data_IF_182518415489
#
_entry.id   IF_182518415489
#
_cell.length_a   1.000
_cell.length_b   1.000
_cell.length_c   1.000
_cell.angle_alpha   90.00
_cell.angle_beta   90.00
_cell.angle_gamma   90.00
#
_symmetry.space_group_name_H-M   'P 1'
#
loop_
_entity.id
_entity.type
_entity.pdbx_description
1 polymer ?
#
# COMPACT_ATOMS: atom_id res chain seq x y z
N UNK A 1 18.68 -28.86 11.24
CA UNK A 1 18.91 -28.53 9.52
C UNK A 1 17.96 -27.10 9.37
N UNK A 2 18.55 -26.31 8.48
CA UNK A 2 17.81 -25.20 8.12
C UNK A 2 16.72 -25.44 7.19
N UNK A 3 15.37 -24.81 7.03
CA UNK A 3 14.47 -24.82 6.04
C UNK A 3 15.21 -23.49 4.78
N UNK A 4 14.83 -24.31 3.94
CA UNK A 4 15.04 -23.70 2.62
C UNK A 4 14.00 -23.19 1.87
N UNK A 5 14.59 -22.24 1.41
CA UNK A 5 13.87 -21.06 0.57
C UNK A 5 14.38 -20.38 -0.51
N UNK A 6 13.90 -21.16 -1.83
CA UNK A 6 13.92 -20.28 -3.33
C UNK A 6 14.06 -18.82 -3.42
N UNK A 7 14.68 -18.22 -4.06
CA UNK A 7 14.42 -16.72 -4.08
C UNK A 7 13.13 -16.52 -5.58
N UNK A 8 13.26 -17.65 -6.82
CA UNK A 8 11.89 -17.81 -7.56
C UNK A 8 10.70 -17.76 -6.95
N UNK A 9 10.39 -19.08 -5.82
CA UNK A 9 8.98 -19.48 -5.36
C UNK A 9 9.04 -18.22 -4.65
N UNK A 10 9.82 -17.27 -3.64
CA UNK A 10 10.23 -16.54 -3.03
C UNK A 10 9.16 -15.26 -3.85
N UNK A 11 9.62 -15.27 -4.90
CA UNK A 11 9.41 -13.87 -6.09
C UNK A 11 7.79 -13.94 -6.11
N UNK A 12 7.90 -15.49 -6.90
CA UNK A 12 6.25 -15.82 -7.45
C UNK A 12 5.21 -15.50 -6.18
N UNK A 13 5.73 -16.14 -5.32
CA UNK A 13 4.90 -15.97 -4.28
C UNK A 13 3.66 -14.63 -4.15
N UNK A 14 5.13 -13.49 -3.79
CA UNK A 14 4.42 -12.10 -3.42
C UNK A 14 3.75 -11.62 -4.89
N UNK A 15 3.99 -11.75 -6.02
CA UNK A 15 3.86 -11.39 -7.39
C UNK A 15 2.00 -11.97 -7.39
N UNK A 16 2.26 -13.00 -6.99
CA UNK A 16 0.95 -14.18 -6.96
C UNK A 16 -0.23 -12.92 -6.40
N UNK A 17 0.01 -12.71 -5.00
CA UNK A 17 -0.73 -11.80 -3.89
C UNK A 17 -1.14 -10.15 -4.53
N UNK A 18 -0.06 -9.66 -6.05
CA UNK A 18 -0.42 -8.37 -6.80
C UNK A 18 -1.76 -8.96 -7.68
N UNK A 19 -1.52 -10.22 -7.97
CA UNK A 19 -2.53 -10.72 -9.33
C UNK A 19 -3.62 -11.08 -8.24
N UNK A 20 -3.80 -11.47 -6.79
CA UNK A 20 -4.91 -11.85 -6.12
C UNK A 20 -5.68 -10.40 -5.48
N UNK A 21 -4.82 -9.28 -5.19
CA UNK A 21 -5.72 -7.79 -5.20
C UNK A 21 -6.30 -7.27 -6.13
N UNK A 22 -5.75 -7.69 -7.47
CA UNK A 22 -6.66 -6.66 -8.66
C UNK A 22 -7.60 -7.81 -9.24
N UNK A 23 -7.46 -9.23 -8.72
CA UNK A 23 -8.80 -10.24 -8.86
C UNK A 23 -9.87 -9.49 -7.72
N UNK A 24 -9.66 -9.21 -6.53
CA UNK A 24 -10.86 -9.04 -5.84
C UNK A 24 -11.23 -7.52 -6.02
N UNK A 25 -10.55 -6.58 -6.89
CA UNK A 25 -10.52 -5.50 -6.75
C UNK A 25 -11.52 -5.67 -8.26
N UNK A 26 -11.38 -6.56 -9.17
CA UNK A 26 -12.63 -6.72 -10.31
C UNK A 26 -13.56 -6.93 -9.92
N UNK A 27 -13.53 -7.96 -8.65
CA UNK A 27 -14.90 -7.90 -8.55
C UNK A 27 -15.61 -7.40 -7.60
N UNK A 28 -14.61 -5.92 -6.54
CA UNK A 28 -15.58 -4.93 -6.16
C UNK A 28 -15.73 -4.18 -7.10
N UNK A 29 -15.47 -3.77 -8.45
CA UNK A 29 -15.77 -2.94 -9.60
C UNK A 29 -16.64 -3.29 -10.27
N UNK A 30 -17.35 -4.51 -10.45
CA UNK A 30 -17.75 -5.14 -11.15
C UNK A 30 -17.76 -6.03 -12.16
N UNK A 31 -16.53 -6.40 -12.72
CA UNK A 31 -15.46 -6.55 -13.74
C UNK A 31 -14.72 -6.46 -14.43
N UNK A 32 -15.11 -4.60 -14.25
CA UNK A 32 -14.49 -3.85 -15.12
C UNK A 32 -12.95 -2.99 -14.08
N UNK A 33 -12.65 -4.00 -13.54
CA UNK A 33 -11.31 -2.92 -12.75
C UNK A 33 -10.00 -2.45 -13.72
N UNK A 34 -9.50 -3.42 -15.03
CA UNK A 34 -8.86 -3.32 -15.32
C UNK A 34 -9.01 -1.83 -16.25
N UNK A 35 -9.76 -1.51 -17.35
CA UNK A 35 -10.44 -0.25 -17.76
C UNK A 35 -10.76 0.70 -17.32
N UNK A 36 -11.09 0.98 -15.74
CA UNK A 36 -10.91 1.87 -14.60
C UNK A 36 -9.80 2.27 -14.27
N UNK A 37 -8.35 1.30 -13.70
CA UNK A 37 -6.90 1.56 -13.45
C UNK A 37 -6.18 2.17 -14.51
N UNK A 38 -6.55 1.93 -16.00
CA UNK A 38 -5.93 2.54 -17.22
C UNK A 38 -6.55 3.93 -17.43
N UNK A 39 -7.53 4.28 -16.66
CA UNK A 39 -8.11 5.95 -17.03
C UNK A 39 -7.24 6.66 -15.59
N UNK A 40 -6.62 6.01 -14.60
CA UNK A 40 -6.21 6.70 -13.45
C UNK A 40 -4.60 7.45 -14.09
N UNK A 41 -4.60 8.87 -14.29
CA UNK A 41 -3.62 9.78 -14.30
C UNK A 41 -2.81 9.88 -12.61
N UNK A 42 -2.40 8.57 -12.46
CA UNK A 42 -1.54 9.02 -10.96
C UNK A 42 -0.89 10.54 -10.82
N UNK A 43 -0.02 10.91 -12.15
CA UNK A 43 1.09 12.31 -12.00
C UNK A 43 -0.14 13.37 -11.98
N UNK A 44 -0.96 13.69 -12.15
CA UNK A 44 -2.03 14.60 -11.92
C UNK A 44 -2.66 14.55 -10.50
N UNK A 45 -2.57 13.40 -9.52
CA UNK A 45 -3.21 13.74 -8.37
C UNK A 45 -2.06 14.53 -7.86
N UNK A 46 -2.80 15.43 -7.10
CA UNK A 46 -2.55 16.67 -5.98
C UNK A 46 -2.40 16.51 -4.69
N UNK A 47 -1.31 16.35 -3.80
CA UNK A 47 -1.20 16.02 -2.52
C UNK A 47 -0.80 17.42 -1.91
N UNK A 48 -0.80 17.37 -0.38
CA UNK A 48 -0.32 18.12 0.36
C UNK A 48 0.32 17.48 1.35
N UNK A 49 1.74 17.64 1.57
CA UNK A 49 2.21 17.26 3.11
C UNK A 49 2.50 17.33 4.27
N UNK A 50 1.58 18.74 4.61
CA UNK A 50 1.09 19.07 5.41
C UNK A 50 -0.12 18.86 6.06
N UNK A 51 -0.27 19.00 7.44
CA UNK A 51 -1.28 18.86 7.78
C UNK A 51 -3.23 19.56 7.24
N UNK A 52 -3.91 19.62 6.49
CA UNK A 52 -4.91 20.10 6.62
C UNK A 52 -6.31 20.09 7.56
N UNK A 53 -6.40 18.97 8.50
CA UNK A 53 -7.15 19.21 9.25
C UNK A 53 -8.29 17.81 9.44
N UNK A 54 -8.66 17.37 10.17
CA UNK A 54 -9.73 16.26 10.54
C UNK A 54 -9.70 15.51 8.97
N UNK A 55 -9.97 14.24 9.04
CA UNK A 55 -10.56 13.62 7.38
C UNK A 55 -10.03 14.17 5.96
N UNK A 56 -8.99 14.95 6.09
CA UNK A 56 -8.45 15.63 4.66
C UNK A 56 -7.39 14.88 4.37
N UNK A 57 -7.49 14.42 3.36
CA UNK A 57 -6.34 13.40 2.04
C UNK A 57 -6.18 14.02 0.78
N UNK A 58 -5.69 12.97 0.39
CA UNK A 58 -5.63 13.94 -1.33
C UNK A 58 -7.05 13.31 -2.27
N UNK A 59 -7.79 12.77 -1.47
CA UNK A 59 -9.35 12.35 -2.26
C UNK A 59 -10.36 13.34 -1.78
N UNK A 60 -9.88 13.95 -0.80
CA UNK A 60 -10.83 15.76 -0.30
C UNK A 60 -10.46 16.73 -1.04
N UNK A 61 -9.00 16.59 -1.72
CA UNK A 61 -8.36 17.71 -2.45
C UNK A 61 -9.06 17.93 -3.78
N UNK A 62 -9.67 19.47 -3.43
CA UNK A 62 -10.76 20.08 -4.79
C UNK A 62 -10.12 19.73 -6.09
N UNK A 63 -8.66 19.69 -6.41
CA UNK A 63 -7.90 19.57 -7.12
C UNK A 63 -8.00 18.44 -7.85
N UNK A 64 -8.99 17.48 -6.90
CA UNK A 64 -8.47 16.09 -7.44
C UNK A 64 -10.01 15.79 -7.87
N UNK A 65 -11.14 17.00 -8.19
CA UNK A 65 -12.86 16.05 -8.63
C UNK A 65 -12.60 15.95 -9.97
N UNK A 66 -11.52 15.65 -10.63
CA UNK A 66 -11.82 14.89 -11.80
C UNK A 66 -11.75 13.07 -11.74
N UNK A 67 -11.16 12.87 -10.27
CA UNK A 67 -11.54 11.52 -10.04
C UNK A 67 -12.77 10.61 -9.43
N UNK A 68 -13.61 11.74 -9.23
CA UNK A 68 -14.83 11.65 -8.37
C UNK A 68 -14.75 10.94 -7.51
N UNK A 69 -13.65 11.43 -6.31
CA UNK A 69 -13.83 10.94 -5.49
C UNK A 69 -15.39 10.35 -4.73
N UNK A 70 -15.65 9.42 -3.38
CA UNK A 70 -16.37 9.33 -3.36
C UNK A 70 -17.72 7.59 -3.82
N UNK A 71 -18.54 7.07 -3.26
CA UNK A 71 -18.99 6.16 -3.45
C UNK A 71 -19.97 6.07 -5.06
N UNK A 72 -19.89 7.26 -5.82
CA UNK A 72 -20.85 7.22 -6.73
C UNK A 72 -20.37 6.21 -7.87
N UNK A 73 -18.81 6.85 -8.15
CA UNK A 73 -18.38 5.85 -9.37
C UNK A 73 -18.43 4.42 -8.98
N UNK A 74 -18.32 3.43 -7.72
CA UNK A 74 -18.31 2.16 -7.41
C UNK A 74 -19.62 1.37 -7.29
N UNK A 75 -20.16 2.53 -6.74
CA UNK A 75 -21.93 1.99 -6.71
C UNK A 75 -22.67 1.88 -7.74
N UNK A 76 -22.41 2.90 -9.46
CA UNK A 76 -22.86 2.51 -10.28
C UNK A 76 -22.42 1.71 -11.10
N UNK A 77 -21.25 0.94 -10.88
CA UNK A 77 -20.86 -0.06 -11.38
C UNK A 77 -21.29 -1.38 -10.89
N UNK A 78 -21.71 -1.64 -9.71
CA UNK A 78 -21.98 -2.63 -9.04
C UNK A 78 -23.84 -2.66 -9.07
N UNK A 79 -24.18 -1.13 -9.19
CA UNK A 79 -25.75 -1.13 -9.34
C UNK A 79 -26.73 -2.28 -9.13
N UNK A 80 -26.66 -3.19 -10.35
CA UNK A 80 -27.41 -4.55 -11.14
C UNK A 80 -26.96 -5.65 -9.87
N UNK A 81 -26.03 -5.69 -9.30
CA UNK A 81 -25.41 -7.16 -8.95
C UNK A 81 -26.14 -6.78 -6.85
N UNK A 82 -26.51 -5.37 -6.63
CA UNK A 82 -26.60 -4.97 -5.56
C UNK A 82 -28.40 -4.44 -5.01
N UNK A 83 -28.95 -4.11 -5.85
CA UNK A 83 -30.19 -3.25 -6.40
C UNK A 83 -31.34 -4.20 -6.64
N UNK A 84 -32.36 -4.36 -6.35
CA UNK A 84 -33.28 -4.74 -7.36
C UNK A 84 -34.73 -3.75 -6.93
N UNK A 85 -34.03 -3.53 -8.77
CA UNK A 85 -35.34 -2.47 -9.15
C UNK A 85 -36.41 -2.51 -8.64
N UNK A 86 -36.93 -3.23 -9.60
CA UNK A 86 -38.54 -4.01 -9.05
C UNK A 86 -38.93 -4.05 -7.97
N UNK A 87 -38.24 -4.34 -6.62
CA UNK A 87 -38.79 -4.11 -5.07
C UNK A 87 -38.04 -2.87 -4.46
N UNK A 88 -37.71 -2.28 -4.97
CA UNK A 88 -36.78 -0.63 -4.94
C UNK A 88 -36.15 -1.51 -3.28
N UNK A 89 -35.25 -2.54 -2.87
CA UNK A 89 -34.38 -2.96 -2.31
C UNK A 89 -33.06 -3.31 -2.32
N UNK A 90 -32.46 -3.10 -1.25
CA UNK A 90 -31.17 -3.72 -1.31
C UNK A 90 -30.94 -5.41 -1.47
N UNK A 91 -30.15 -5.77 -1.82
CA UNK A 91 -29.60 -7.63 -2.33
C UNK A 91 -29.02 -7.84 -0.74
N UNK A 92 -29.17 -7.67 0.59
CA UNK A 92 -28.60 -7.64 1.28
C UNK A 92 -27.29 -8.75 1.28
N UNK A 93 -27.56 -9.81 0.82
CA UNK A 93 -26.43 -11.31 0.52
C UNK A 93 -25.64 -10.64 -0.23
N UNK A 94 -26.12 -9.89 -1.35
CA UNK A 94 -24.86 -9.42 -1.79
C UNK A 94 -23.73 -8.52 -1.85
N UNK A 95 -24.69 -7.75 -1.00
CA UNK A 95 -23.74 -6.58 0.06
C UNK A 95 -22.83 -7.32 1.26
N UNK A 96 -23.16 -8.35 1.89
CA UNK A 96 -22.68 -8.78 2.29
C UNK A 96 -21.29 -9.83 2.07
N UNK A 97 -21.74 -10.04 0.80
CA UNK A 97 -20.56 -10.57 -0.32
C UNK A 97 -19.22 -9.85 -0.31
N UNK A 98 -20.04 -8.28 -1.15
CA UNK A 98 -19.04 -7.13 -1.12
C UNK A 98 -18.37 -6.70 -0.06
N UNK A 99 -18.54 -6.56 0.87
CA UNK A 99 -17.90 -5.92 2.46
C UNK A 99 -16.80 -6.64 3.00
N UNK A 100 -17.19 -8.66 2.35
CA UNK A 100 -16.25 -9.84 2.25
C UNK A 100 -15.16 -9.89 2.03
N UNK A 101 -15.61 -9.30 0.38
CA UNK A 101 -14.58 -9.39 -0.35
C UNK A 101 -13.78 -7.71 -0.42
N UNK A 102 -13.97 -7.11 0.32
CA UNK A 102 -13.25 -5.80 0.31
C UNK A 102 -12.54 -5.77 1.95
N UNK A 103 -12.65 -6.69 2.80
CA UNK A 103 -12.27 -6.95 3.86
C UNK A 103 -10.95 -8.13 3.23
N UNK A 104 -11.41 -8.64 2.47
CA UNK A 104 -10.33 -10.07 1.90
C UNK A 104 -9.35 -8.85 1.18
N UNK A 105 -9.65 -8.17 0.31
CA UNK A 105 -8.71 -7.03 -0.52
C UNK A 105 -7.76 -6.14 0.79
N UNK A 106 -8.36 -5.30 1.81
CA UNK A 106 -7.37 -5.15 2.96
C UNK A 106 -6.82 -5.96 3.39
N UNK A 107 -6.68 -7.05 3.80
CA UNK A 107 -5.78 -8.41 3.79
C UNK A 107 -4.85 -8.20 3.18
N UNK A 108 -5.25 -8.27 1.99
CA UNK A 108 -3.89 -8.60 0.90
C UNK A 108 -3.26 -7.20 0.71
N UNK A 109 -3.73 -5.82 0.44
CA UNK A 109 -3.16 -4.80 0.39
C UNK A 109 -2.26 -4.40 1.78
N UNK A 110 -2.60 -4.81 3.26
CA UNK A 110 -1.72 -5.37 3.94
C UNK A 110 -0.35 -5.49 3.93
N UNK A 111 -0.53 -6.98 3.46
CA UNK A 111 0.27 -7.76 2.94
C UNK A 111 1.50 -6.70 1.73
N UNK A 112 0.94 -6.66 0.78
CA UNK A 112 1.48 -5.72 -0.37
C UNK A 112 2.28 -4.19 -0.11
N UNK A 113 1.69 -3.40 0.88
CA UNK A 113 2.20 -2.59 1.41
C UNK A 113 3.58 -2.98 2.54
N UNK A 114 3.66 -3.94 3.22
CA UNK A 114 4.50 -4.55 3.97
C UNK A 114 5.66 -5.34 3.23
N UNK A 115 5.22 -5.83 2.23
CA UNK A 115 6.36 -6.69 1.35
C UNK A 115 7.10 -5.70 0.28
N UNK A 116 6.13 -4.96 -0.44
CA UNK A 116 6.54 -3.90 -2.03
C UNK A 116 6.96 -2.73 -1.13
N UNK A 117 6.80 -2.07 0.01
CA UNK A 117 6.82 -0.81 0.17
C UNK A 117 8.65 -0.85 0.05
N UNK A 118 9.68 -1.38 -0.16
CA UNK A 118 11.22 -1.53 0.00
C UNK A 118 11.22 -2.42 1.24
N UNK A 119 12.45 -1.69 1.95
CA UNK A 119 12.82 -2.50 3.40
C UNK A 119 11.73 -2.11 4.60
N UNK A 120 10.99 -3.81 4.67
CA UNK A 120 9.82 -3.74 5.38
C UNK A 120 9.73 -3.07 7.16
N UNK A 121 8.92 -2.28 7.06
CA UNK A 121 8.60 -1.82 8.61
C UNK A 121 8.47 -2.13 9.58
N UNK A 122 8.64 -2.03 10.81
CA UNK A 122 7.82 -3.15 12.04
C UNK A 122 6.52 -3.06 11.58
N UNK A 123 5.92 -4.25 12.28
CA UNK A 123 4.65 -4.76 12.34
C UNK A 123 3.47 -3.26 12.69
N UNK A 124 4.13 -2.61 14.06
CA UNK A 124 2.89 -1.39 14.45
C UNK A 124 3.32 -0.39 13.52
N UNK A 125 4.18 -0.28 12.70
CA UNK A 125 4.39 0.98 11.75
C UNK A 125 3.20 1.02 10.15
N UNK A 126 3.34 -0.05 10.56
CA UNK A 126 2.37 -0.53 8.94
C UNK A 126 1.08 -0.91 9.70
N UNK A 127 0.65 -1.27 10.56
CA UNK A 127 -0.59 -1.70 10.79
C UNK A 127 -1.46 -0.32 11.64
N UNK A 128 -0.47 0.46 11.79
CA UNK A 128 -1.20 1.86 12.08
C UNK A 128 -0.93 2.79 11.14
N UNK A 129 -1.10 2.85 9.85
CA UNK A 129 -0.99 3.53 8.78
C UNK A 129 -2.55 4.45 8.38
N UNK A 130 -2.81 5.46 8.58
CA UNK A 130 -3.28 6.52 8.41
C UNK A 130 -3.70 7.11 6.98
N UNK A 131 -5.05 6.99 6.21
CA UNK A 131 -5.15 7.62 4.68
C UNK A 131 -5.53 8.84 5.16
N UNK A 132 -6.39 9.26 5.78
CA UNK A 132 -6.35 11.04 6.23
C UNK A 132 -5.93 11.45 7.45
N UNK A 133 -5.57 12.91 7.58
CA UNK A 133 -5.68 13.28 8.81
C UNK A 133 -6.48 13.78 10.15
N UNK A 134 -5.79 13.45 10.90
CA UNK A 134 -6.71 13.23 12.46
C UNK A 134 -6.78 14.63 12.94
N UNK A 135 -7.56 14.51 13.98
CA UNK A 135 -7.55 16.03 14.67
C UNK A 135 -6.19 16.13 15.23
N UNK A 136 -5.09 15.46 15.49
CA UNK A 136 -3.92 16.06 16.00
C UNK A 136 -2.65 15.09 15.38
N UNK A 137 -2.93 14.59 14.44
CA UNK A 137 -1.79 13.53 13.57
C UNK A 137 -2.32 14.24 12.31
N UNK A 138 -1.03 14.24 11.21
CA UNK A 138 -0.93 14.00 9.91
C UNK A 138 -1.11 13.22 9.35
N UNK A 139 -1.61 12.26 8.41
CA UNK A 139 -1.90 11.31 7.79
C UNK A 139 -0.22 10.54 7.62
N UNK A 140 -0.33 8.79 7.00
CA UNK A 140 0.69 8.55 6.49
C UNK A 140 0.31 8.01 4.82
N UNK A 141 -0.09 8.10 4.50
CA UNK A 141 -0.72 8.05 2.86
C UNK A 141 -0.44 9.33 2.43
N UNK A 142 0.30 9.50 1.22
CA UNK A 142 0.46 10.77 0.48
C UNK A 142 0.35 9.86 -1.38
N UNK A 143 0.23 11.21 -1.98
CA UNK A 143 0.62 11.22 -3.22
C UNK A 143 1.64 12.26 -4.21
N UNK A 144 2.99 11.87 -4.36
CA UNK A 144 3.87 12.70 -4.72
C UNK A 144 4.80 11.92 -5.95
N UNK A 145 4.52 12.79 -6.61
CA UNK A 145 5.47 12.97 -8.07
C UNK A 145 4.75 11.36 -8.99
N UNK A 146 3.03 11.48 -8.97
CA UNK A 146 2.55 10.14 -9.79
C UNK A 146 2.56 8.67 -8.15
N UNK A 147 3.34 9.00 -7.25
CA UNK A 147 4.01 7.54 -6.80
C UNK A 147 2.99 7.64 -5.53
N UNK A 148 2.46 6.33 -4.45
CA UNK A 148 2.10 6.42 -3.44
C UNK A 148 3.61 6.30 -2.74
N UNK A 149 3.20 7.43 -1.88
CA UNK A 149 4.65 7.27 -0.31
C UNK A 149 3.71 7.53 0.80
N UNK A 150 4.65 6.61 1.32
CA UNK A 150 3.99 6.12 2.73
C UNK A 150 4.99 6.45 4.23
N UNK A 151 4.63 7.44 4.56
CA UNK A 151 5.58 8.11 5.26
C UNK A 151 5.47 7.48 7.03
N UNK A 152 5.94 6.83 7.76
CA UNK A 152 6.35 6.68 8.71
C UNK A 152 7.18 6.73 9.99
N UNK A 153 7.15 7.01 11.52
CA UNK A 153 8.05 7.09 12.06
C UNK A 153 8.69 5.79 12.59
N UNK A 154 10.06 5.95 12.12
CA UNK A 154 10.73 4.42 12.37
C UNK A 154 11.42 4.08 14.40
N UNK A 155 11.06 5.43 14.68
CA UNK A 155 11.84 5.10 15.89
C UNK A 155 11.50 4.39 17.40
N UNK A 156 11.86 3.88 17.90
CA UNK A 156 12.43 2.98 19.05
C UNK A 156 12.48 4.38 20.36
N UNK A 157 12.83 5.31 20.06
CA UNK A 157 12.79 6.27 21.19
C UNK A 157 11.72 7.48 20.95
N UNK A 158 10.27 7.34 20.65
CA UNK A 158 9.20 8.17 20.78
C UNK A 158 9.21 8.71 21.94
N UNK A 159 9.59 8.08 23.12
CA UNK A 159 9.97 8.49 24.54
C UNK A 159 10.46 9.52 24.74
N UNK A 160 11.66 9.56 24.41
CA UNK A 160 12.89 10.22 25.00
C UNK A 160 13.53 11.88 23.94
N UNK A 161 12.83 11.73 22.18
CA UNK A 161 13.37 12.92 22.12
C UNK A 161 12.15 13.65 20.96
N UNK A 162 11.29 13.13 21.22
CA UNK A 162 9.95 14.38 20.65
C UNK A 162 10.37 14.33 18.76
N UNK A 163 11.25 13.88 18.58
CA UNK A 163 11.39 13.96 17.00
C UNK A 163 11.86 12.35 16.41
N UNK A 164 10.95 11.58 16.06
CA UNK A 164 11.64 10.27 15.57
C UNK A 164 11.77 10.38 14.32
N UNK A 165 12.93 9.66 14.03
CA UNK A 165 13.23 9.54 12.04
C UNK A 165 12.18 9.14 11.54
N UNK A 166 11.57 9.69 10.39
CA UNK A 166 11.08 9.67 9.71
C UNK A 166 11.74 9.15 8.30
N UNK A 167 10.55 7.95 7.67
CA UNK A 167 10.97 7.30 6.52
C UNK A 167 9.85 7.04 5.63
N UNK A 168 9.91 7.64 4.40
CA UNK A 168 9.37 7.62 3.28
C UNK A 168 9.78 6.28 2.75
N UNK A 169 8.68 5.97 1.78
CA UNK A 169 8.43 4.36 1.57
C UNK A 169 7.38 4.91 0.30
N UNK A 170 8.05 4.24 -1.06
CA UNK A 170 7.34 4.47 -2.24
C UNK A 170 6.26 2.88 -2.49
N UNK A 171 5.73 2.85 -2.92
CA UNK A 171 5.20 1.46 -3.56
C UNK A 171 5.04 1.12 -4.99
N UNK A 172 5.36 -0.02 -5.87
CA UNK A 172 5.16 0.23 -7.20
C UNK A 172 3.64 0.60 -7.91
N UNK A 173 3.75 1.64 -9.03
CA UNK A 173 2.43 2.26 -9.43
C UNK A 173 1.73 1.50 -9.64
N UNK A 174 1.78 0.18 -9.91
CA UNK A 174 0.30 -1.06 -9.66
C UNK A 174 -0.40 -1.09 -8.84
N UNK A 175 0.53 -0.69 -7.51
CA UNK A 175 -0.19 -1.16 -6.16
C UNK A 175 -0.72 -0.03 -5.78
N UNK A 176 0.18 1.41 -6.35
CA UNK A 176 -0.47 2.41 -5.63
C UNK A 176 -1.43 2.88 -6.64
N UNK A 177 -2.04 2.61 -7.35
CA UNK A 177 -3.45 2.47 -8.13
C UNK A 177 -4.48 1.40 -7.40
N UNK A 178 -4.29 0.56 -6.95
CA UNK A 178 -4.85 -0.23 -5.58
C UNK A 178 -5.59 0.30 -4.82
N UNK A 179 -3.88 0.91 -3.95
CA UNK A 179 -4.21 1.95 -3.00
C UNK A 179 -5.26 3.33 -3.22
N UNK A 180 -5.16 3.80 -3.76
CA UNK A 180 -6.07 4.90 -4.51
C UNK A 180 -7.03 4.65 -4.76
N UNK A 181 -7.64 3.76 -5.08
CA UNK A 181 -9.17 3.23 -5.48
C UNK A 181 -9.47 2.56 -4.12
N UNK A 182 -8.75 2.34 -3.23
CA UNK A 182 -9.04 1.71 -1.60
C UNK A 182 -9.71 2.87 -1.33
N UNK A 183 -9.00 4.12 -1.39
CA UNK A 183 -8.75 5.61 -0.53
C UNK A 183 -10.14 6.37 -0.87
N UNK A 184 -10.18 6.43 -2.25
CA UNK A 184 -10.87 7.33 -2.77
C UNK A 184 -12.52 6.92 -3.56
N UNK A 185 -12.61 5.40 -3.57
CA UNK A 185 -13.35 5.01 -3.84
C UNK A 185 -14.16 3.82 -3.09
N UNK A 186 -13.13 3.08 -2.61
CA UNK A 186 -14.16 1.65 -1.78
C UNK A 186 -14.66 1.91 -0.50
N UNK A 187 -13.57 2.80 0.36
CA UNK A 187 -14.19 3.57 1.42
C UNK A 187 -15.28 4.11 1.59
N UNK A 188 -15.67 5.08 1.00
CA UNK A 188 -16.74 5.77 1.15
C UNK A 188 -18.03 4.77 0.44
N UNK A 189 -17.45 4.33 -0.47
CA UNK A 189 -18.65 3.07 -0.91
C UNK A 189 -19.03 2.21 0.63
N UNK A 190 -18.23 1.30 1.06
CA UNK A 190 -18.33 0.90 2.34
C UNK A 190 -19.12 1.38 3.39
N UNK A 191 -18.94 3.09 3.72
CA UNK A 191 -19.78 3.50 4.70
C UNK A 191 -21.11 3.28 4.17
N UNK A 192 -21.48 3.59 2.80
CA UNK A 192 -22.94 4.14 2.75
C UNK A 192 -23.15 2.67 2.32
N UNK A 193 -22.87 1.69 2.31
CA UNK A 193 -23.45 0.27 2.19
C UNK A 193 -23.77 -0.11 3.75
N UNK A 194 -22.86 0.18 4.35
CA UNK A 194 -22.98 -0.23 5.79
C UNK A 194 -24.34 0.62 6.21
N UNK A 195 -24.65 1.69 5.77
CA UNK A 195 -25.51 2.88 6.57
C UNK A 195 -27.02 2.38 5.76
N UNK A 196 -26.88 1.86 4.57
CA UNK A 196 -28.37 1.55 3.70
C UNK A 196 -28.49 0.30 4.11
N UNK A 197 -27.67 -0.43 4.51
CA UNK A 197 -28.08 -1.66 4.86
C UNK A 197 -28.10 -2.26 6.56
N UNK A 198 -27.85 -0.84 7.48
CA UNK A 198 -27.94 -0.55 8.92
C UNK A 198 -26.99 -1.98 9.69
N UNK A 199 -25.62 -2.00 8.83
CA UNK A 199 -24.76 -2.95 9.36
C UNK A 199 -23.67 -2.18 10.28
N UNK A 200 -23.05 -2.77 11.01
CA UNK A 200 -22.28 -2.41 12.01
C UNK A 200 -21.06 -1.02 11.81
N UNK A 201 -20.97 -0.02 11.54
CA UNK A 201 -20.06 1.01 11.24
C UNK A 201 -18.55 0.60 12.26
N UNK A 202 -17.56 1.03 11.27
CA UNK A 202 -16.48 1.88 12.45
C UNK A 202 -16.60 2.60 13.26
N UNK A 203 -16.05 3.19 14.74
CA UNK A 203 -16.22 3.95 15.19
C UNK A 203 -15.19 5.47 14.89
N UNK A 204 -15.69 6.60 15.04
CA UNK A 204 -15.50 7.80 14.69
C UNK A 204 -13.67 7.95 14.39
N UNK A 205 -13.43 7.24 15.23
CA UNK A 205 -11.94 7.56 15.79
C UNK A 205 -10.57 6.81 14.96
N UNK A 206 -11.55 5.13 14.12
CA UNK A 206 -10.82 4.31 13.66
C UNK A 206 -10.83 4.65 12.00
N UNK A 207 -12.05 5.80 11.71
CA UNK A 207 -12.09 5.78 10.39
C UNK A 207 -10.97 6.22 9.65
N UNK A 208 -10.03 7.15 10.26
CA UNK A 208 -8.60 7.34 9.30
C UNK A 208 -7.84 6.45 9.23
N UNK A 209 -7.83 5.02 10.11
CA UNK A 209 -6.81 4.19 9.47
C UNK A 209 -7.10 2.83 8.21
N UNK A 210 -6.12 2.77 7.52
CA UNK A 210 -6.38 1.53 6.37
C UNK A 210 -6.28 0.59 6.56
N UNK A 211 -6.38 -0.30 7.88
CA UNK A 211 -6.71 -1.57 8.34
C UNK A 211 -7.37 -1.59 9.11
N UNK A 212 -8.74 -1.95 9.07
CA UNK A 212 -10.40 -2.15 9.45
C UNK A 212 -11.18 -2.86 9.17
N UNK A 213 -12.45 -3.44 9.81
CA UNK A 213 -13.88 -3.92 9.00
C UNK A 213 -14.91 -3.93 9.84
N UNK A 214 -15.30 -3.18 9.28
CA UNK A 214 -16.84 -2.79 10.52
C UNK A 214 -16.78 -2.18 11.39
N UNK A 215 -17.42 -2.85 12.22
CA UNK A 215 -16.96 -2.36 13.93
C UNK A 215 -15.94 -2.61 14.56
N UNK A 216 -14.88 -3.85 14.19
CA UNK A 216 -13.78 -4.21 14.56
C UNK A 216 -12.56 -3.29 15.14
N UNK A 217 -11.83 -3.58 16.16
CA UNK A 217 -10.88 -2.76 16.38
C UNK A 217 -9.70 -2.70 15.18
N UNK A 218 -9.08 -1.54 14.95
CA UNK A 218 -8.12 -1.55 13.89
C UNK A 218 -6.83 -2.98 14.35
N UNK A 219 -6.69 -3.16 13.09
CA UNK A 219 -6.04 -4.89 12.91
C UNK A 219 -4.89 -4.21 13.57
N UNK A 220 -3.87 -5.35 14.22
CA UNK A 220 -2.92 -5.18 14.88
C UNK A 220 -1.95 -6.19 14.25
N UNK A 221 -0.28 -6.27 14.43
CA UNK A 221 0.34 -7.05 13.62
C UNK A 221 0.47 -8.29 14.01
N UNK A 222 -0.16 -8.93 14.93
CA UNK A 222 -0.70 -10.59 14.81
C UNK A 222 -1.39 -10.68 13.45
N UNK A 223 -2.36 -9.63 13.10
CA UNK A 223 -3.20 -10.36 11.60
C UNK A 223 -2.27 -10.58 10.48
N UNK A 224 -1.27 -9.03 10.30
CA UNK A 224 -0.46 -9.43 9.24
C UNK A 224 0.61 -10.66 9.50
N UNK A 225 0.86 -11.05 10.03
CA UNK A 225 1.91 -11.91 10.89
C UNK A 225 1.29 -13.29 10.27
N UNK A 226 0.16 -13.48 10.37
CA UNK A 226 -0.66 -14.92 10.10
C UNK A 226 -1.27 -14.90 8.53
N UNK A 227 -1.18 -13.65 7.93
CA UNK A 227 -1.93 -13.54 6.91
C UNK A 227 -0.20 -13.86 5.96
N UNK A 228 0.57 -13.06 6.35
CA UNK A 228 1.85 -13.07 5.70
C UNK A 228 2.53 -14.41 6.10
N UNK A 229 2.31 -15.35 6.47
CA UNK A 229 2.50 -16.64 7.57
C UNK A 229 2.23 -17.47 6.44
N UNK A 230 0.48 -17.58 6.36
CA UNK A 230 -0.17 -18.88 5.64
C UNK A 230 -0.33 -18.46 3.78
N UNK A 231 -0.01 -17.33 3.44
CA UNK A 231 0.72 -17.07 2.15
C UNK A 231 2.25 -17.75 1.81
N UNK A 232 3.29 -17.35 2.48
CA UNK A 232 4.20 -17.64 2.48
C UNK A 232 4.83 -19.26 2.36
N UNK A 233 3.66 -20.36 3.56
CA UNK A 233 3.56 -21.64 3.48
C UNK A 233 2.63 -22.27 2.52
N UNK A 234 2.07 -21.58 1.68
CA UNK A 234 1.49 -21.93 0.44
C UNK A 234 1.86 -22.14 -0.67
N UNK A 235 2.82 -20.65 -0.93
CA UNK A 235 4.08 -20.57 -2.08
C UNK A 235 5.36 -20.79 -1.95
N UNK A 236 5.87 -20.98 -0.41
CA UNK A 236 7.35 -21.49 -0.37
C UNK A 236 7.82 -22.77 0.56
N UNK A 237 6.49 -23.42 1.13
CA UNK A 237 7.04 -24.67 1.88
C UNK A 237 7.10 -23.77 3.41
N UNK A 238 7.58 -22.77 3.15
CA UNK A 238 7.48 -22.17 4.52
C UNK A 238 6.96 -21.35 5.36
N UNK A 239 6.97 -21.14 6.52
CA UNK A 239 5.97 -20.37 7.38
C UNK A 239 6.87 -18.94 7.79
N UNK A 240 6.40 -18.20 7.30
CA UNK A 240 7.29 -16.24 7.49
C UNK A 240 5.70 -15.34 7.79
N UNK A 241 6.20 -15.50 9.30
CA UNK A 241 5.25 -14.25 9.90
C UNK A 241 6.25 -12.61 9.55
N UNK A 242 5.88 -12.09 10.05
CA UNK A 242 5.96 -10.28 10.21
C UNK A 242 7.89 -10.48 10.27
N UNK A 243 8.10 -10.44 11.75
CA UNK A 243 9.60 -11.19 12.06
C UNK A 243 10.52 -11.74 11.09
N UNK A 244 10.11 -12.55 11.03
CA UNK A 244 11.16 -13.94 10.10
C UNK A 244 11.36 -13.18 8.90
N UNK A 245 9.78 -12.49 7.95
CA UNK A 245 10.10 -12.14 6.91
C UNK A 245 11.04 -10.86 6.68
N UNK A 246 10.77 -9.89 8.13
CA UNK A 246 11.61 -8.52 7.99
C UNK A 246 13.46 -8.98 8.02
N UNK A 247 13.57 -10.33 8.78
CA UNK A 247 15.07 -10.24 8.93
C UNK A 247 15.75 -10.93 7.49
N UNK A 248 14.73 -11.86 6.91
CA UNK A 248 15.15 -12.10 5.46
C UNK A 248 15.20 -11.15 4.57
N UNK A 249 14.04 -10.21 4.46
CA UNK A 249 14.40 -8.68 3.68
C UNK A 249 14.80 -8.29 3.77
N UNK A 250 16.00 -7.98 4.77
CA UNK A 250 16.84 -6.86 5.48
C UNK A 250 17.74 -7.93 4.98
N UNK A 251 18.35 -8.66 4.94
CA UNK A 251 19.61 -9.51 4.45
C UNK A 251 19.49 -10.01 2.91
N UNK A 252 18.41 -10.05 2.44
CA UNK A 252 18.26 -10.17 0.61
C UNK A 252 19.16 -8.48 0.13
N UNK A 253 18.29 -7.64 1.01
CA UNK A 253 18.73 -6.23 0.69
C UNK A 253 19.97 -5.81 1.05
N UNK A 254 20.77 -6.39 1.82
CA UNK A 254 21.96 -6.34 1.92
C UNK A 254 23.12 -6.93 0.36
N UNK A 255 22.39 -8.18 0.53
CA UNK A 255 23.42 -8.92 -0.69
C UNK A 255 23.27 -8.18 -2.05
N UNK A 256 22.12 -7.98 -1.78
CA UNK A 256 21.72 -7.09 -3.37
C UNK A 256 22.54 -5.68 -3.51
N UNK A 257 22.63 -4.74 -2.54
CA UNK A 257 23.21 -3.50 -2.68
C UNK A 257 24.77 -3.96 -2.56
N UNK A 258 25.31 -5.33 -1.61
CA UNK A 258 26.79 -5.24 -2.10
C UNK A 258 27.09 -6.43 -3.55
N UNK A 259 26.12 -6.62 -4.30
CA UNK A 259 26.24 -6.84 -5.70
C UNK A 259 26.18 -5.68 -6.54
N UNK A 260 25.28 -5.07 -6.17
CA UNK A 260 25.31 -3.54 -6.77
C UNK A 260 26.45 -3.07 -6.94
N UNK A 261 27.18 -2.83 -5.49
CA UNK A 261 28.33 -1.51 -5.37
C UNK A 261 29.48 -2.65 -6.17
N UNK A 262 29.59 -3.67 -6.46
CA UNK A 262 30.49 -4.69 -6.46
C UNK A 262 30.65 -4.46 -8.34
N UNK A 263 29.21 -4.57 -9.11
CA UNK A 263 29.00 -3.90 -10.59
C UNK A 263 29.84 -2.76 -10.84
N UNK A 264 29.00 -1.83 -10.35
CA UNK A 264 29.72 -0.34 -9.95
C UNK A 264 31.10 0.08 -10.28
N UNK A 265 32.09 -0.77 -9.11
CA UNK A 265 33.21 -0.86 -8.92
C UNK A 265 34.08 -1.35 -10.10
N UNK A 266 33.17 -2.70 -10.83
CA UNK A 266 33.74 -3.05 -11.89
C UNK A 266 33.33 -2.09 -13.00
N UNK A 267 32.63 -1.42 -13.17
CA UNK A 267 32.18 -0.73 -14.27
C UNK A 267 33.46 0.42 -14.49
N UNK A 268 33.64 0.78 -13.09
CA UNK A 268 34.68 2.25 -12.65
C UNK A 268 35.71 1.58 -13.32
N UNK A 269 36.43 0.38 -12.87
CA UNK A 269 37.58 -0.17 -13.59
C UNK A 269 37.81 -0.84 -14.65
N UNK A 270 36.59 -0.47 -15.67
CA UNK A 270 36.57 -0.63 -16.65
C UNK A 270 36.32 0.96 -17.74
N UNK A 271 35.85 1.69 -16.81
CA UNK A 271 35.35 3.40 -17.37
C UNK A 271 36.81 3.96 -17.51
N UNK A 272 37.73 3.19 -15.92
CA UNK A 272 38.91 4.17 -15.59
C UNK A 272 40.38 4.14 -17.38
N UNK A 273 39.71 3.43 -18.29
CA UNK A 273 40.35 3.85 -19.24
C UNK A 273 39.97 5.42 -19.89
N UNK A 274 39.08 5.73 -19.89
CA UNK A 274 39.13 7.13 -20.33
C UNK A 274 37.79 7.98 -19.41
N UNK A 275 38.21 8.17 -18.04
CA UNK A 275 37.13 9.88 -17.75
C UNK A 275 37.09 9.92 -16.07
N UNK A 276 37.55 10.64 -15.51
CA UNK A 276 37.13 11.05 -13.95
C UNK A 276 35.85 11.11 -13.78
N UNK A 277 35.12 10.36 -12.97
CA UNK A 277 34.46 10.69 -12.21
C UNK A 277 34.82 11.60 -11.04
N UNK A 278 33.84 12.55 -10.61
CA UNK A 278 34.20 12.68 -9.65
C UNK A 278 33.24 12.96 -8.83
N UNK A 279 34.00 12.12 -7.33
CA UNK A 279 32.62 11.74 -6.16
C UNK A 279 32.73 12.35 -5.05
N UNK A 280 31.45 12.73 -4.60
CA UNK A 280 31.36 13.48 -3.24
C UNK A 280 32.07 12.95 -1.79
N UNK A 281 32.56 13.28 -1.41
CA UNK A 281 33.97 12.60 -0.30
C UNK A 281 33.06 12.86 1.18
N UNK A 282 32.07 13.22 1.35
CA UNK A 282 30.71 13.47 2.28
C UNK A 282 29.83 11.88 1.99
N UNK A 283 29.16 11.79 1.04
CA UNK A 283 28.27 10.51 0.77
C UNK A 283 28.34 9.46 -0.09
N UNK A 284 29.49 9.56 -0.78
CA UNK A 284 30.65 8.89 -1.64
C UNK A 284 29.31 8.21 -3.04
N UNK A 285 28.67 9.25 -3.20
CA UNK A 285 27.66 8.88 -4.67
C UNK A 285 28.57 9.81 -5.73
N UNK A 286 28.20 9.33 -6.81
CA UNK A 286 28.77 10.40 -8.00
C UNK A 286 28.17 11.51 -8.08
N UNK A 287 28.39 13.12 -8.27
CA UNK A 287 28.23 13.77 -8.60
C UNK A 287 27.23 14.01 -9.55
N UNK A 288 26.46 13.75 -10.00
CA UNK A 288 25.35 14.18 -10.76
C UNK A 288 25.62 13.58 -12.55
N UNK A 289 25.66 12.63 -12.89
CA UNK A 289 25.54 12.24 -14.06
C UNK A 289 24.14 12.23 -14.14
N UNK A 290 23.56 13.30 -14.73
CA UNK A 290 22.04 13.50 -15.48
C UNK A 290 21.57 12.79 -16.26
N UNK A 291 20.51 11.68 -15.90
CA UNK A 291 19.54 10.61 -16.57
C UNK A 291 18.42 10.22 -15.52
N UNK A 292 17.34 10.42 -15.87
CA UNK A 292 16.35 9.41 -14.90
C UNK A 292 16.28 8.24 -15.14
N UNK A 293 16.46 7.53 -14.08
CA UNK A 293 16.46 6.21 -13.61
C UNK A 293 14.95 5.78 -13.24
N UNK A 294 14.62 5.06 -14.41
CA UNK A 294 13.41 4.59 -14.19
C UNK A 294 14.30 3.17 -14.05
N UNK A 295 13.51 3.05 -12.66
CA UNK A 295 13.45 0.82 -11.86
C UNK A 295 12.53 0.89 -13.02
N UNK A 296 12.78 -0.43 -13.95
CA UNK A 296 11.92 -1.60 -14.26
C UNK A 296 11.63 -2.63 -13.26
#
# INVERSE_FOLDING_TARGET
MGEHISVEDFTRTLRDEVTEAEKLLDKLFGGVWQPVSEKIDMGRIIDNMIRLGAGQSFASNPKNNWLEPGPAKVMQLIEASIWDAARARWKRQRIKKWLRDLRLLRETLLVLVHTWGGLPGRGPEITTLRHCDSWQLIRNIFIMDGHVMIVTDQDKMKAIRNNGRKVARFVPDRIGRMIMAYIAWLLPTERVLRRECQLAEPRGEQLEYMWRDGSSPVWETDRLSRKLARIMQAGTGVRLGVGRYRAIAIEMGRRIRGLVMKQLEGKIDNEDKDNNVEIDPITGEPVDCGGSWNIM
#
